data_IF_382871215957
#
_entry.id   IF_382871215957
#
_cell.length_a   1.000
_cell.length_b   1.000
_cell.length_c   1.000
_cell.angle_alpha   90.00
_cell.angle_beta   90.00
_cell.angle_gamma   90.00
#
_symmetry.space_group_name_H-M   'P 1'
#
loop_
_entity.id
_entity.type
_entity.pdbx_description
1 polymer ?
#
# COMPACT_ATOMS: atom_id res chain seq x y z
N UNK A 1 5.89 3.27 -22.53
CA UNK A 1 4.71 2.68 -22.29
C UNK A 1 4.48 2.00 -20.98
N UNK A 2 4.03 2.56 -19.81
CA UNK A 2 3.61 1.78 -18.55
C UNK A 2 2.38 0.84 -18.36
N UNK A 3 2.56 -0.21 -17.80
CA UNK A 3 1.70 -1.29 -17.52
C UNK A 3 0.89 -0.91 -15.94
N UNK A 4 -0.22 -2.14 -15.70
CA UNK A 4 -0.52 -2.63 -14.32
C UNK A 4 -0.82 -3.71 -14.41
N UNK A 5 -0.77 -4.72 -12.99
CA UNK A 5 -1.39 -5.94 -12.85
C UNK A 5 -2.07 -5.83 -11.42
N UNK A 6 -2.95 -6.18 -10.75
CA UNK A 6 -3.50 -6.34 -9.17
C UNK A 6 -4.30 -7.45 -9.05
N UNK A 7 -4.93 -7.95 -8.42
CA UNK A 7 -5.84 -9.09 -7.35
C UNK A 7 -6.36 -8.69 -6.37
N UNK A 8 -7.94 -9.07 -6.78
CA UNK A 8 -8.88 -8.89 -5.43
C UNK A 8 -9.12 -10.20 -5.02
N UNK A 9 -9.62 -10.21 -3.83
CA UNK A 9 -10.92 -10.57 -3.61
C UNK A 9 -11.02 -10.10 -2.26
N UNK A 10 -12.74 -9.26 -2.84
CA UNK A 10 -13.88 -8.78 -1.39
C UNK A 10 -13.66 -7.19 -1.51
N UNK A 11 -14.04 -6.50 -1.90
CA UNK A 11 -14.84 -5.19 -1.51
C UNK A 11 -13.59 -4.65 -2.34
N UNK A 12 -12.46 -4.82 -3.20
CA UNK A 12 -11.55 -3.55 -2.94
C UNK A 12 -11.25 -3.27 -4.54
N UNK A 13 -11.66 -2.03 -4.33
CA UNK A 13 -11.46 -1.94 -6.07
C UNK A 13 -9.83 -1.85 -6.39
N UNK A 14 -9.07 -2.60 -7.01
CA UNK A 14 -7.98 -2.95 -8.10
C UNK A 14 -7.92 -2.16 -9.11
N UNK A 15 -6.98 -1.01 -9.54
CA UNK A 15 -7.27 -0.55 -10.94
C UNK A 15 -5.89 0.11 -11.13
N UNK A 16 -5.90 -0.41 -12.30
CA UNK A 16 -4.37 -0.69 -12.93
C UNK A 16 -4.12 0.38 -14.02
N UNK A 17 -4.21 1.78 -13.66
CA UNK A 17 -5.11 2.96 -14.04
C UNK A 17 -3.84 3.70 -14.70
N UNK A 18 -3.45 4.34 -16.12
CA UNK A 18 -2.48 4.62 -17.12
C UNK A 18 -3.73 5.62 -18.26
N UNK A 19 -3.72 6.84 -17.22
CA UNK A 19 -3.23 8.09 -17.75
C UNK A 19 -4.26 8.86 -19.71
N UNK A 20 -5.18 9.49 -18.59
CA UNK A 20 -5.76 10.08 -19.69
C UNK A 20 -6.75 11.48 -18.63
N UNK A 21 -6.70 12.69 -19.00
CA UNK A 21 -6.36 14.05 -18.16
C UNK A 21 -7.75 14.49 -17.07
N UNK A 22 -7.67 14.47 -15.63
CA UNK A 22 -7.79 15.53 -14.82
C UNK A 22 -9.32 15.80 -13.84
N UNK A 23 -9.24 15.47 -12.42
CA UNK A 23 -10.21 16.36 -11.17
C UNK A 23 -11.23 16.23 -11.01
N UNK A 24 -12.38 16.49 -9.94
CA UNK A 24 -11.95 16.97 -8.23
C UNK A 24 -12.71 17.08 -7.57
N UNK A 25 -12.61 17.97 -5.81
CA UNK A 25 -13.51 18.28 -5.13
C UNK A 25 -14.60 17.75 -4.41
N UNK A 26 -15.25 18.05 -2.88
CA UNK A 26 -14.47 18.65 -2.18
C UNK A 26 -14.95 18.85 -0.12
N UNK A 27 -15.76 18.78 0.43
CA UNK A 27 -15.60 19.21 1.90
C UNK A 27 -14.57 18.69 3.61
N UNK A 28 -13.96 19.24 4.35
CA UNK A 28 -13.43 19.30 5.73
C UNK A 28 -13.86 17.56 6.85
N UNK A 29 -12.61 17.51 7.34
CA UNK A 29 -11.45 17.97 8.09
C UNK A 29 -11.00 17.58 9.48
N UNK A 30 -9.57 16.48 9.76
CA UNK A 30 -8.81 16.98 10.99
C UNK A 30 -7.21 16.42 10.95
N UNK A 31 -6.75 17.60 10.40
CA UNK A 31 -5.47 17.31 10.28
C UNK A 31 -3.96 17.64 11.43
N UNK A 32 -3.95 16.02 12.10
CA UNK A 32 -2.95 15.66 12.71
C UNK A 32 -2.63 14.57 13.19
N UNK A 33 -3.71 13.85 13.24
CA UNK A 33 -3.57 12.80 14.50
C UNK A 33 -3.84 11.51 13.87
N UNK A 34 -3.93 11.05 12.34
CA UNK A 34 -4.25 9.87 11.84
C UNK A 34 -2.84 8.91 11.53
N UNK A 35 -1.26 9.64 11.54
CA UNK A 35 -0.27 8.70 12.17
C UNK A 35 -0.13 8.54 13.24
N UNK A 36 -0.40 9.34 14.37
CA UNK A 36 -0.58 8.95 15.57
C UNK A 36 -0.45 7.25 16.07
N UNK A 37 -1.77 6.54 15.69
CA UNK A 37 -2.18 5.48 15.83
C UNK A 37 -1.56 4.40 15.07
N UNK A 38 -0.30 4.57 14.37
CA UNK A 38 0.69 3.67 13.84
C UNK A 38 1.89 3.71 14.27
N UNK A 39 1.99 4.90 14.90
CA UNK A 39 3.33 4.77 16.11
C UNK A 39 3.44 4.04 17.30
N UNK A 40 2.39 3.62 17.63
CA UNK A 40 2.22 2.70 19.29
C UNK A 40 2.61 1.54 18.69
N UNK A 41 3.24 0.71 19.68
CA UNK A 41 3.82 -0.60 19.25
C UNK A 41 2.94 -1.86 19.35
N UNK A 42 1.52 -1.48 20.02
CA UNK A 42 0.63 -2.31 19.65
C UNK A 42 0.23 -2.24 17.89
N UNK A 43 0.29 -1.11 17.33
CA UNK A 43 0.02 -1.08 15.86
C UNK A 43 1.05 -1.86 14.90
N UNK A 44 2.65 -1.59 15.84
CA UNK A 44 3.47 -2.32 15.18
C UNK A 44 3.49 -3.97 14.83
N UNK A 45 3.02 -4.49 16.29
CA UNK A 45 2.54 -5.87 16.35
C UNK A 45 1.69 -6.47 15.66
N UNK A 46 0.63 -5.60 15.71
CA UNK A 46 -0.94 -6.44 14.99
C UNK A 46 -0.21 -5.89 13.16
N UNK A 47 0.44 -5.21 13.19
CA UNK A 47 0.96 -4.82 11.80
C UNK A 47 2.20 -6.53 11.57
N UNK A 48 2.56 -6.41 12.49
CA UNK A 48 3.70 -7.82 12.63
C UNK A 48 2.98 -9.26 12.49
N UNK A 49 1.76 -9.22 12.65
CA UNK A 49 0.61 -10.26 12.81
C UNK A 49 -0.11 -10.19 11.29
N UNK A 50 -0.33 -9.45 10.71
CA UNK A 50 -0.95 -9.11 9.37
C UNK A 50 -0.38 -9.62 8.42
N UNK A 51 1.06 -9.02 8.42
CA UNK A 51 2.10 -9.03 7.14
C UNK A 51 3.04 -10.44 7.40
N UNK A 52 3.00 -10.85 8.27
CA UNK A 52 4.65 -12.08 8.14
C UNK A 52 3.63 -13.52 9.26
N UNK A 53 2.35 -13.52 9.82
CA UNK A 53 1.83 -14.80 9.86
C UNK A 53 1.12 -15.31 9.12
N UNK A 54 0.89 -16.95 9.11
CA UNK A 54 0.32 -17.61 8.45
C UNK A 54 -1.45 -17.72 8.16
N UNK A 55 -1.89 -18.11 6.97
CA UNK A 55 -3.46 -17.72 6.93
C UNK A 55 -4.15 -18.58 8.07
N UNK A 56 -3.76 -19.81 8.48
CA UNK A 56 -4.30 -20.30 9.81
C UNK A 56 -4.26 -20.14 10.95
N UNK A 57 -3.06 -19.18 11.26
CA UNK A 57 -3.18 -18.08 12.01
C UNK A 57 -3.99 -16.96 12.35
N UNK A 58 -3.96 -15.91 11.12
CA UNK A 58 -4.93 -15.10 11.05
C UNK A 58 -6.75 -15.79 10.48
N UNK A 59 -7.26 -16.56 10.09
CA UNK A 59 -8.22 -17.07 10.17
C UNK A 59 -9.00 -17.15 11.22
N UNK A 60 -8.93 -17.00 12.55
CA UNK A 60 -9.56 -17.49 13.78
C UNK A 60 -9.61 -15.85 14.46
N UNK A 61 -8.72 -14.77 13.75
CA UNK A 61 -8.54 -13.16 13.81
C UNK A 61 -9.84 -12.42 13.25
N UNK A 62 -9.46 -12.70 11.99
CA UNK A 62 -10.68 -11.64 10.92
C UNK A 62 -11.68 -12.55 10.23
N UNK A 63 -12.28 -14.12 11.24
CA UNK A 63 -13.36 -14.63 11.02
C UNK A 63 -13.59 -15.25 9.53
N UNK A 64 -14.46 -16.25 9.58
CA UNK A 64 -14.45 -17.47 8.66
C UNK A 64 -15.26 -16.67 7.40
N UNK A 65 -15.02 -15.46 7.29
CA UNK A 65 -15.98 -14.46 5.77
C UNK A 65 -15.21 -14.04 5.29
N UNK A 66 -13.42 -14.23 5.18
CA UNK A 66 -12.49 -13.30 4.52
C UNK A 66 -11.86 -14.88 3.90
N UNK A 67 -11.79 -14.44 2.20
CA UNK A 67 -11.20 -16.06 1.54
C UNK A 67 -9.84 -15.69 2.10
N UNK A 68 -9.00 -17.09 1.96
CA UNK A 68 -7.94 -17.53 2.34
C UNK A 68 -6.87 -16.78 1.49
N UNK A 69 -7.11 -16.27 0.15
CA UNK A 69 -5.66 -15.56 -0.26
C UNK A 69 -6.13 -14.16 0.47
N UNK A 70 -6.98 -13.66 0.97
CA UNK A 70 -6.99 -11.91 1.40
C UNK A 70 -5.91 -12.38 2.83
N UNK A 71 -6.12 -13.42 3.15
CA UNK A 71 -4.92 -13.66 4.79
C UNK A 71 -3.26 -13.69 4.09
N UNK A 72 -3.23 -13.47 2.95
CA UNK A 72 -1.70 -13.51 2.46
C UNK A 72 -2.22 -11.91 1.22
N UNK A 73 -2.40 -11.20 2.17
CA UNK A 73 -2.33 -9.66 1.10
C UNK A 73 -1.07 -9.39 0.78
N UNK A 74 -0.21 -9.00 1.59
CA UNK A 74 1.58 -8.19 0.61
C UNK A 74 1.68 -9.27 0.23
N UNK A 75 1.45 -10.55 -0.41
CA UNK A 75 2.05 -11.32 -1.15
C UNK A 75 1.23 -11.79 -2.33
N UNK A 76 0.17 -10.89 -2.64
CA UNK A 76 -0.85 -10.83 -3.28
C UNK A 76 -0.21 -9.64 -3.89
N UNK A 77 -0.16 -8.91 -3.55
CA UNK A 77 0.09 -7.52 -4.02
C UNK A 77 1.78 -7.38 -4.31
N UNK A 78 2.51 -8.19 -4.13
CA UNK A 78 3.68 -8.55 -4.21
C UNK A 78 3.66 -9.29 -5.45
N UNK A 79 3.41 -10.48 -5.39
CA UNK A 79 2.92 -11.34 -7.16
C UNK A 79 2.47 -10.53 -7.82
N UNK A 80 1.70 -9.55 -8.10
CA UNK A 80 0.94 -8.95 -8.78
C UNK A 80 1.95 -7.63 -9.71
N UNK A 81 2.54 -7.47 -8.53
CA UNK A 81 3.86 -6.12 -9.22
C UNK A 81 5.13 -7.06 -9.70
N UNK A 82 5.19 -8.60 -9.62
CA UNK A 82 5.98 -9.66 -10.35
C UNK A 82 5.24 -10.10 -11.54
N UNK A 83 4.18 -9.57 -11.44
CA UNK A 83 3.17 -10.50 -12.93
C UNK A 83 3.27 -9.00 -14.30
N UNK A 84 3.01 -7.61 -13.10
CA UNK A 84 2.58 -6.55 -14.05
C UNK A 84 3.80 -6.06 -14.91
N UNK A 85 5.40 -5.90 -14.24
CA UNK A 85 6.28 -5.00 -14.65
C UNK A 85 7.77 -5.51 -15.57
N UNK A 86 7.21 -4.77 -16.42
CA UNK A 86 8.62 -5.85 -17.75
C UNK A 86 9.76 -5.94 -17.59
N UNK A 87 10.31 -5.11 -16.35
CA UNK A 87 11.99 -5.52 -15.97
C UNK A 87 11.83 -5.21 -14.31
N UNK A 88 12.12 -6.32 -13.81
CA UNK A 88 12.93 -6.34 -12.43
C UNK A 88 14.26 -5.67 -11.90
N UNK A 89 14.27 -4.76 -11.61
CA UNK A 89 15.27 -3.73 -11.75
C UNK A 89 15.23 -3.25 -10.38
N UNK A 90 14.18 -2.17 -10.31
CA UNK A 90 13.49 -1.43 -9.12
C UNK A 90 12.18 -1.30 -8.85
N UNK A 91 11.83 -1.85 -7.68
CA UNK A 91 10.62 -1.82 -7.08
C UNK A 91 10.61 -0.78 -5.67
N UNK A 92 9.26 -0.08 -5.93
CA UNK A 92 9.05 0.81 -4.62
C UNK A 92 8.12 0.19 -4.58
N UNK A 93 7.45 0.03 -2.82
CA UNK A 93 6.48 0.00 -1.99
C UNK A 93 5.99 1.36 -1.14
N UNK A 94 4.93 1.84 -1.44
CA UNK A 94 4.73 3.42 -0.75
C UNK A 94 3.24 3.04 0.54
N UNK A 95 3.62 3.14 1.66
CA UNK A 95 3.14 3.14 2.89
C UNK A 95 3.23 1.91 3.09
N UNK A 96 4.51 1.21 2.77
CA UNK A 96 5.33 -0.19 3.33
C UNK A 96 4.85 -1.00 4.56
N UNK A 97 4.46 -0.06 5.55
CA UNK A 97 4.77 -0.32 7.05
C UNK A 97 5.52 -1.30 7.63
N UNK A 98 5.65 -2.67 8.37
CA UNK A 98 6.17 -3.32 8.34
C UNK A 98 7.19 -3.93 6.98
N UNK A 99 6.75 -3.99 6.06
CA UNK A 99 7.90 -4.34 4.79
C UNK A 99 7.07 -5.57 4.42
N UNK A 100 6.16 -6.17 4.65
CA UNK A 100 5.76 -7.35 4.35
C UNK A 100 5.70 -7.84 2.73
N UNK A 101 4.67 -6.97 1.45
CA UNK A 101 5.38 -6.71 0.53
C UNK A 101 6.82 -6.48 -0.13
N UNK A 102 7.11 -5.62 0.75
CA UNK A 102 8.26 -5.75 0.30
C UNK A 102 9.87 -6.65 0.29
N UNK A 103 9.84 -7.27 1.25
CA UNK A 103 10.01 -8.52 1.14
C UNK A 103 9.88 -9.84 0.47
N UNK A 104 8.39 -10.22 -0.05
CA UNK A 104 8.13 -10.85 -0.94
C UNK A 104 8.71 -10.34 -2.12
N UNK A 105 8.36 -9.31 -2.92
CA UNK A 105 9.08 -8.38 -3.80
C UNK A 105 10.33 -8.48 -4.17
N UNK A 106 11.14 -8.78 -3.18
CA UNK A 106 12.77 -8.56 -3.21
C UNK A 106 13.12 -10.55 -3.85
N UNK A 107 12.37 -11.20 -4.09
CA UNK A 107 11.82 -12.67 -4.87
C UNK A 107 12.83 -12.42 -6.23
N UNK A 108 12.07 -11.57 -6.88
CA UNK A 108 11.77 -11.08 -8.16
C UNK A 108 12.68 -10.17 -8.62
N UNK A 109 12.53 -9.02 -7.98
CA UNK A 109 13.33 -7.74 -8.12
C UNK A 109 14.70 -7.27 -7.42
N UNK A 110 15.43 -6.68 -8.01
CA UNK A 110 16.97 -6.89 -7.90
C UNK A 110 17.15 -5.37 -6.44
N UNK A 111 16.50 -4.54 -6.83
CA UNK A 111 16.07 -3.78 -5.59
C UNK A 111 14.97 -3.65 -4.90
N UNK A 112 14.31 -3.59 -3.37
CA UNK A 112 12.66 -2.79 -3.48
C UNK A 112 13.29 -1.45 -2.06
N UNK A 113 12.60 -1.29 -2.37
CA UNK A 113 12.26 0.29 -1.55
C UNK A 113 11.32 0.58 -1.09
N UNK A 114 11.10 -0.06 0.56
CA UNK A 114 10.12 0.45 0.81
C UNK A 114 10.34 1.71 2.02
N UNK A 115 8.98 2.82 1.71
CA UNK A 115 8.72 3.65 2.53
C UNK A 115 7.27 4.16 3.70
N UNK A 116 7.14 4.68 4.94
CA UNK A 116 6.50 4.75 5.49
C UNK A 116 6.77 6.01 6.35
N UNK A 117 5.40 6.67 6.58
CA UNK A 117 5.20 7.46 7.62
C UNK A 117 5.84 7.46 8.95
N UNK A 118 5.09 6.22 9.21
CA UNK A 118 5.73 5.85 10.56
C UNK A 118 7.16 5.67 11.10
N UNK A 119 7.53 5.92 11.99
CA UNK A 119 9.40 5.48 12.46
C UNK A 119 8.84 4.10 13.11
N UNK A 120 8.23 3.78 13.80
CA UNK A 120 8.05 2.64 14.50
C UNK A 120 7.98 1.47 13.52
N UNK A 121 6.93 1.75 12.16
CA UNK A 121 6.94 0.67 11.16
C UNK A 121 8.30 0.22 10.12
N UNK A 122 9.03 1.47 10.05
CA UNK A 122 10.52 1.24 9.57
C UNK A 122 11.67 1.02 10.21
N UNK A 123 11.45 0.83 11.65
CA UNK A 123 12.55 0.28 12.76
C UNK A 123 11.92 -1.45 12.34
N UNK A 124 10.90 -1.69 12.68
CA UNK A 124 10.45 -3.09 12.26
C UNK A 124 10.51 -3.44 11.35
N UNK A 125 10.51 -3.15 10.21
CA UNK A 125 11.04 -3.51 8.87
C UNK A 125 12.84 -3.55 8.88
N UNK A 126 13.58 -2.59 9.41
CA UNK A 126 15.04 -2.75 9.68
C UNK A 126 15.09 -3.61 10.34
N UNK A 127 15.01 -4.35 11.30
CA UNK A 127 14.75 -5.37 12.58
C UNK A 127 14.53 -6.36 11.86
N UNK A 128 13.48 -6.81 10.60
CA UNK A 128 12.99 -7.81 10.16
C UNK A 128 14.03 -7.87 9.06
N UNK A 129 14.72 -6.91 8.30
CA UNK A 129 15.79 -7.07 7.34
C UNK A 129 16.59 -7.34 7.80
N UNK A 130 17.44 -6.88 9.20
CA UNK A 130 18.83 -7.36 9.46
C UNK A 130 18.40 -8.73 10.77
N UNK A 131 17.66 -8.68 11.30
CA UNK A 131 17.88 -10.08 11.96
C UNK A 131 16.75 -11.39 11.13
N UNK A 132 16.26 -11.45 10.34
CA UNK A 132 15.52 -11.99 9.48
C UNK A 132 13.84 -12.49 10.34
N UNK A 133 13.88 -11.94 11.42
CA UNK A 133 12.57 -12.28 12.27
C UNK A 133 12.81 -10.96 13.75
N UNK A 134 11.67 -10.78 13.99
CA UNK A 134 11.12 -9.62 15.30
C UNK A 134 10.02 -10.42 15.80
N UNK A 135 10.09 -10.22 17.16
CA UNK A 135 9.32 -10.82 18.08
C UNK A 135 8.15 -9.46 18.19
N UNK A 136 7.27 -10.50 18.57
CA UNK A 136 5.98 -9.08 19.06
C UNK A 136 4.35 -9.95 19.87
N UNK A 137 3.91 -9.10 20.80
CA UNK A 137 2.81 -9.60 21.36
C UNK A 137 1.34 -9.49 20.38
N UNK A 138 0.59 -10.63 20.49
CA UNK A 138 -0.58 -10.48 19.89
C UNK A 138 -1.59 -11.16 21.01
N UNK A 139 -2.73 -9.85 21.08
CA UNK A 139 -3.83 -10.36 21.83
C UNK A 139 -4.90 -11.05 21.58
N UNK A 140 -5.45 -11.74 22.42
CA UNK A 140 -5.88 -12.98 22.34
C UNK A 140 -7.38 -13.06 22.38
N UNK A 141 -7.53 -12.63 24.22
CA UNK A 141 -8.91 -12.16 24.72
C UNK A 141 -8.46 -10.78 25.51
N UNK A 142 -9.22 -9.44 25.68
CA UNK A 142 -9.64 -8.47 26.89
C UNK A 142 -7.74 -8.23 27.20
N UNK A 143 -7.40 -8.41 27.87
CA UNK A 143 -5.50 -8.49 28.26
C UNK A 143 -4.49 -9.48 27.80
N UNK A 144 -5.43 -10.50 27.98
CA UNK A 144 -4.24 -12.18 27.65
C UNK A 144 -3.50 -11.70 25.97
N UNK A 145 -2.73 -11.20 26.53
CA UNK A 145 -1.60 -11.63 24.81
C UNK A 145 -1.03 -12.79 25.16
N UNK A 146 -0.59 -13.03 23.95
CA UNK A 146 0.54 -14.41 23.61
C UNK A 146 1.91 -13.98 22.75
N UNK A 147 2.99 -14.42 22.84
CA UNK A 147 4.28 -13.79 22.33
C UNK A 147 4.22 -14.48 21.00
N UNK A 148 4.90 -13.91 19.78
CA UNK A 148 4.66 -14.67 18.90
C UNK A 148 6.29 -14.32 18.12
N UNK A 149 6.50 -14.76 17.18
CA UNK A 149 7.59 -14.40 15.97
C UNK A 149 7.23 -14.06 14.59
N UNK A 150 6.99 -12.98 14.54
CA UNK A 150 7.34 -12.88 12.71
C UNK A 150 8.67 -13.05 11.90
N UNK A 151 8.29 -13.56 10.83
CA UNK A 151 9.42 -14.36 10.17
C UNK A 151 9.53 -13.89 8.58
N UNK A 152 10.58 -13.25 7.89
CA UNK A 152 10.70 -13.49 6.58
C UNK A 152 11.03 -14.76 5.90
N UNK A 153 10.03 -14.35 4.87
CA UNK A 153 10.04 -15.67 4.61
C UNK A 153 11.07 -16.28 4.06
N UNK A 154 11.81 -17.91 3.88
CA UNK A 154 12.62 -18.67 2.57
C UNK A 154 13.32 -17.98 1.86
N UNK A 155 13.76 -18.45 1.31
CA UNK A 155 15.03 -17.72 0.07
C UNK A 155 14.21 -16.31 -0.52
N UNK A 156 14.51 -15.31 0.31
CA UNK A 156 14.64 -13.83 0.18
C UNK A 156 15.63 -13.70 0.50
N UNK A 157 15.93 -12.80 -0.62
CA UNK A 157 17.42 -11.80 -0.40
C UNK A 157 16.87 -10.24 -0.11
N UNK A 158 17.31 -10.80 1.52
CA UNK A 158 16.89 -9.32 2.45
C UNK A 158 17.60 -7.95 2.12
N UNK A 159 18.79 -8.81 1.21
CA UNK A 159 19.79 -7.61 1.14
C UNK A 159 19.35 -6.58 0.30
N UNK A 160 18.54 -6.87 -0.67
CA UNK A 160 17.62 -5.96 -1.62
C UNK A 160 17.06 -5.07 -1.35
N UNK A 161 16.52 -5.15 -0.27
CA UNK A 161 15.46 -4.40 0.80
C UNK A 161 16.22 -3.36 0.73
N UNK A 162 15.39 -1.80 1.22
CA UNK A 162 15.79 -0.76 1.83
C UNK A 162 14.33 -0.23 1.85
N UNK A 163 14.90 0.46 3.54
CA UNK A 163 13.72 0.51 4.25
C UNK A 163 13.68 2.10 4.79
N UNK A 164 12.61 3.34 4.31
CA UNK A 164 13.31 4.89 4.60
C UNK A 164 11.66 5.35 5.29
N UNK A 165 11.71 6.10 6.44
CA UNK A 165 10.96 6.95 6.56
C UNK A 165 10.24 8.38 5.81
N UNK A 166 9.12 8.45 5.11
CA UNK A 166 9.10 9.62 4.18
C UNK A 166 7.54 9.70 4.10
N UNK A 167 7.09 10.90 3.77
CA UNK A 167 5.85 11.08 3.51
C UNK A 167 5.36 11.14 1.94
N UNK A 168 4.24 10.23 1.71
CA UNK A 168 3.77 9.70 0.35
C UNK A 168 3.27 11.33 -0.56
N UNK A 169 3.14 12.16 0.66
CA UNK A 169 2.50 13.87 -0.08
C UNK A 169 3.54 14.49 -0.04
N UNK A 170 5.28 14.09 0.27
CA UNK A 170 6.18 14.86 -0.12
C UNK A 170 7.26 14.13 -0.94
N UNK A 171 7.22 12.72 -1.72
CA UNK A 171 8.12 12.19 -2.43
C UNK A 171 9.19 12.81 -3.09
N UNK A 172 9.12 13.80 -3.26
CA UNK A 172 9.98 14.38 -4.17
C UNK A 172 11.01 14.82 -3.17
N UNK A 173 11.33 15.30 -2.16
CA UNK A 173 12.11 15.23 -1.01
C UNK A 173 12.69 14.38 -0.92
N UNK A 174 12.12 12.72 -0.70
CA UNK A 174 13.15 11.39 -0.84
C UNK A 174 13.89 11.44 -1.67
N UNK A 175 13.94 12.12 -2.82
CA UNK A 175 15.05 11.67 -4.35
C UNK A 175 15.61 10.18 -4.49
N UNK A 176 14.17 9.55 -4.46
CA UNK A 176 14.64 7.73 -4.62
C UNK A 176 14.73 7.42 -6.30
N UNK A 177 14.73 8.35 -7.29
CA UNK A 177 15.18 7.93 -8.88
C UNK A 177 13.44 7.32 -8.96
N UNK A 178 13.30 6.74 -9.85
CA UNK A 178 12.62 6.09 -11.15
C UNK A 178 12.70 4.32 -10.69
N UNK A 179 11.31 3.42 -10.78
CA UNK A 179 11.41 2.73 -10.20
C UNK A 179 10.22 1.68 -11.76
N UNK A 180 10.54 -0.07 -11.54
CA UNK A 180 10.11 -0.61 -12.56
C UNK A 180 8.81 -1.34 -12.41
N UNK A 181 8.57 -0.68 -11.12
CA UNK A 181 7.14 -0.84 -10.70
C UNK A 181 7.01 -0.74 -9.50
N UNK A 182 5.68 0.26 -9.04
CA UNK A 182 5.42 0.86 -7.56
C UNK A 182 4.43 0.46 -7.14
N UNK A 183 3.90 0.08 -5.84
CA UNK A 183 2.92 -0.41 -5.22
C UNK A 183 2.44 0.58 -4.20
N UNK A 184 0.87 0.80 -4.26
CA UNK A 184 0.23 1.53 -3.22
C UNK A 184 -0.67 0.46 -2.27
N UNK A 185 -0.62 -0.17 -1.67
CA UNK A 185 -1.41 -0.57 -1.17
C UNK A 185 -2.18 -0.24 0.49
N UNK A 186 -3.75 -0.01 0.09
CA UNK A 186 -4.39 0.52 1.18
C UNK A 186 -4.08 2.21 1.67
N UNK A 187 -3.28 2.49 1.03
CA UNK A 187 -2.25 4.07 0.96
C UNK A 187 -3.32 5.20 0.66
N UNK A 188 -3.79 4.52 -0.26
CA UNK A 188 -4.65 6.32 -1.09
C UNK A 188 -5.57 6.76 -0.68
N UNK A 189 -6.58 6.42 -0.12
CA UNK A 189 -7.61 6.89 1.16
C UNK A 189 -7.31 7.52 2.80
N UNK A 190 -6.02 6.93 2.53
CA UNK A 190 -4.93 7.44 4.00
C UNK A 190 -4.24 8.99 4.03
N UNK A 191 -4.12 9.01 2.86
CA UNK A 191 -3.34 10.39 2.89
C UNK A 191 -3.99 11.36 2.84
N UNK A 192 -3.01 12.62 3.59
CA UNK A 192 -4.31 14.39 3.01
C UNK A 192 -3.87 15.07 1.85
N UNK A 193 -3.32 14.29 1.14
CA UNK A 193 -3.66 15.00 -0.59
C UNK A 193 -3.79 13.75 -1.75
N UNK A 194 -4.41 13.16 -1.71
CA UNK A 194 -4.55 11.87 -2.76
C UNK A 194 -4.68 12.47 -4.17
N UNK A 195 -4.98 13.58 -4.47
CA UNK A 195 -4.50 14.03 -5.20
C UNK A 195 -3.20 14.58 -5.93
N UNK A 196 -2.74 15.01 -5.03
CA UNK A 196 -0.91 15.18 -5.06
C UNK A 196 -0.47 13.74 -5.14
N UNK A 197 -0.73 12.92 -4.37
CA UNK A 197 0.18 11.84 -4.36
C UNK A 197 -0.16 11.61 -5.70
N UNK A 198 -1.11 11.17 -6.18
CA UNK A 198 -1.67 10.27 -7.37
C UNK A 198 -0.74 11.10 -8.85
N UNK A 199 -0.52 12.68 -8.58
CA UNK A 199 0.02 13.12 -9.87
C UNK A 199 1.77 13.34 -9.86
N UNK A 200 2.14 12.43 -8.42
CA UNK A 200 3.55 12.63 -8.51
C UNK A 200 4.06 11.35 -8.79
N UNK A 201 3.51 10.49 -9.18
CA UNK A 201 3.13 8.81 -9.64
C UNK A 201 3.92 9.08 -11.30
N UNK A 202 3.98 9.78 -11.77
CA UNK A 202 4.48 10.19 -12.87
C UNK A 202 6.25 10.33 -13.08
N UNK A 203 6.67 10.88 -11.95
CA UNK A 203 7.99 10.90 -11.59
C UNK A 203 8.78 10.00 -11.03
N UNK A 204 7.90 9.27 -10.78
CA UNK A 204 8.35 7.75 -9.68
C UNK A 204 8.50 6.43 -10.76
N UNK A 205 7.25 6.64 -11.50
CA UNK A 205 7.43 4.84 -12.50
C UNK A 205 8.65 5.32 -13.70
N UNK A 206 9.24 4.33 -14.21
CA UNK A 206 9.92 4.37 -15.63
C UNK A 206 8.71 4.31 -16.26
N UNK A 207 9.61 4.44 -18.24
CA UNK A 207 8.88 4.34 -19.32
C UNK A 207 9.17 2.74 -19.28
N UNK A 208 7.61 2.15 -19.65
CA UNK A 208 7.61 0.38 -19.21
C UNK A 208 7.87 -0.30 -17.91
N UNK A 209 7.81 0.63 -16.93
CA UNK A 209 7.33 0.22 -15.58
C UNK A 209 6.04 0.23 -15.52
N UNK A 210 5.88 -0.09 -13.64
CA UNK A 210 4.07 -0.11 -13.40
C UNK A 210 3.37 0.91 -12.10
N UNK A 211 2.26 1.23 -12.05
CA UNK A 211 1.74 1.69 -11.05
C UNK A 211 0.67 0.47 -10.65
N UNK A 212 0.82 -0.13 -9.55
CA UNK A 212 -0.09 -0.96 -8.87
C UNK A 212 -0.84 -0.27 -7.56
N UNK A 213 -2.38 0.12 -7.84
CA UNK A 213 -2.71 0.63 -7.03
C UNK A 213 -4.12 -0.25 -6.20
N UNK A 214 -4.09 -0.62 -5.35
CA UNK A 214 -4.72 -1.62 -4.42
C UNK A 214 -5.60 -0.77 -3.30
N UNK A 215 -6.75 -0.10 -2.94
CA UNK A 215 -7.52 0.17 -1.91
C UNK A 215 -8.87 -0.33 -1.97
N UNK A 216 -9.78 0.07 -0.59
CA UNK A 216 -10.65 0.04 -0.06
C UNK A 216 -11.49 1.22 -0.96
N UNK A 217 -11.05 2.26 -1.38
CA UNK A 217 -11.63 3.21 -1.50
C UNK A 217 -12.99 4.10 0.08
N UNK A 218 -12.64 3.50 1.46
CA UNK A 218 -13.21 3.42 2.45
C UNK A 218 -13.32 4.96 2.84
N UNK A 219 -12.41 5.75 2.22
CA UNK A 219 -12.66 7.70 2.22
C UNK A 219 -13.51 8.16 3.97
N UNK A 220 -12.67 8.00 4.74
CA UNK A 220 -12.74 8.48 5.87
C UNK A 220 -12.35 9.88 6.61
N UNK A 221 -12.79 10.91 7.01
CA UNK A 221 -12.59 12.22 7.17
C UNK A 221 -11.03 12.44 8.27
N UNK A 222 -11.14 11.06 9.14
CA UNK A 222 -9.80 11.53 10.34
C UNK A 222 -8.51 11.63 9.26
N UNK A 223 -8.25 11.03 8.43
CA UNK A 223 -7.30 10.40 7.69
C UNK A 223 -7.09 11.68 6.19
N UNK A 224 -8.20 11.76 5.38
CA UNK A 224 -8.16 12.57 4.13
C UNK A 224 -9.42 13.28 4.53
N UNK A 225 -9.45 14.96 4.38
CA UNK A 225 -10.23 15.40 4.23
C UNK A 225 -11.18 15.28 2.92
N UNK A 226 -12.71 15.07 3.40
CA UNK A 226 -13.53 15.04 2.54
C UNK A 226 -13.54 16.05 1.15
N UNK A 227 -12.73 17.27 1.39
CA UNK A 227 -12.00 18.05 0.82
C UNK A 227 -11.60 17.97 -0.54
N UNK A 228 -10.50 16.91 -0.27
CA UNK A 228 -9.46 16.30 -0.96
C UNK A 228 -10.01 15.00 -1.59
N UNK A 229 -11.41 14.50 -1.54
CA UNK A 229 -11.47 12.59 -1.64
C UNK A 229 -11.88 12.91 -3.29
N UNK A 230 -10.95 11.82 -3.70
CA UNK A 230 -10.77 11.52 -5.24
C UNK A 230 -12.41 11.24 -5.59
N UNK A 231 -13.14 10.38 -4.53
CA UNK A 231 -14.43 9.94 -5.62
C UNK A 231 -15.61 9.53 -4.18
N UNK A 232 -16.53 8.58 -4.36
CA UNK A 232 -17.25 8.29 -2.85
C UNK A 232 -18.08 9.35 -2.28
N UNK A 233 -18.65 10.44 -3.34
CA UNK A 233 -19.48 11.34 -3.16
C UNK A 233 -20.31 11.30 -4.03
N UNK A 234 -21.35 12.29 -3.82
CA UNK A 234 -22.18 12.84 -4.68
C UNK A 234 -22.30 13.93 -4.95
N UNK A 235 -22.29 14.23 -6.60
CA UNK A 235 -21.91 16.01 -6.86
C UNK A 235 -23.45 16.94 -6.30
N UNK A 236 -23.26 18.06 -7.02
CA UNK A 236 -24.10 19.03 -6.82
C UNK A 236 -25.63 19.19 -7.85
N UNK A 237 -25.84 17.91 -8.43
CA UNK A 237 -26.99 17.32 -9.26
C UNK A 237 -26.85 16.12 -8.49
N UNK A 238 -26.54 15.66 -7.23
CA UNK A 238 -27.13 14.25 -6.50
C UNK A 238 -26.72 12.97 -7.09
N UNK A 239 -25.25 13.11 -8.25
CA UNK A 239 -25.31 12.27 -9.33
C UNK A 239 -23.72 11.49 -8.33
N UNK A 240 -23.68 9.41 -7.72
CA UNK A 240 -22.65 9.66 -7.40
C UNK A 240 -21.03 9.87 -8.27
N UNK A 241 -20.18 9.75 -7.80
CA UNK A 241 -18.92 10.14 -7.77
C UNK A 241 -17.77 9.00 -7.52
N UNK A 242 -17.88 7.80 -8.09
CA UNK A 242 -17.21 6.97 -8.37
C UNK A 242 -15.48 6.74 -8.14
N UNK A 243 -14.80 6.46 -6.77
CA UNK A 243 -13.63 6.97 -7.05
C UNK A 243 -12.64 6.26 -7.74
N UNK A 244 -12.87 4.59 -8.56
CA UNK A 244 -12.58 4.21 -9.67
C UNK A 244 -12.04 5.11 -10.98
N UNK A 245 -13.65 5.80 -11.37
CA UNK A 245 -13.46 6.47 -12.45
C UNK A 245 -12.70 8.04 -12.24
N UNK A 246 -12.37 8.30 -11.19
CA UNK A 246 -12.06 9.75 -10.64
C UNK A 246 -10.46 9.19 -10.72
N UNK A 247 -9.98 8.54 -9.89
CA UNK A 247 -8.74 7.50 -10.03
C UNK A 247 -8.03 7.94 -10.98
N UNK A 248 -9.16 7.27 -12.61
CA UNK A 248 -9.02 6.96 -13.74
C UNK A 248 -8.35 8.31 -14.82
N UNK A 249 -8.91 9.07 -14.59
CA UNK A 249 -8.87 10.39 -14.72
C UNK A 249 -7.72 11.22 -13.92
N UNK A 250 -7.84 11.00 -12.93
CA UNK A 250 -6.27 11.71 -11.81
C UNK A 250 -4.71 11.04 -12.29
N UNK A 251 -5.00 9.71 -12.62
CA UNK A 251 -3.53 9.45 -13.01
C UNK A 251 -4.13 9.53 -14.93
N UNK A 252 -3.84 10.82 -15.21
CA UNK A 252 -3.85 11.13 -16.52
C UNK A 252 -2.73 11.42 -17.47
N UNK A 253 -3.23 11.74 -18.83
CA UNK A 253 -2.39 12.23 -19.62
C UNK A 253 -1.27 11.62 -20.25
N UNK A 254 -1.36 10.11 -20.30
CA UNK A 254 -0.16 9.24 -21.45
C UNK A 254 -0.65 8.15 -22.24
N UNK A 255 -1.63 7.24 -21.95
CA UNK A 255 -1.87 5.70 -21.56
C UNK A 255 -3.37 5.78 -21.74
N UNK A 256 -3.87 4.55 -22.01
CA UNK A 256 -3.43 2.83 -22.00
C UNK A 256 -3.48 2.38 -20.08
N UNK A 257 -4.69 2.47 -19.63
CA UNK A 257 -5.20 1.60 -18.64
C UNK A 257 -4.90 -0.12 -19.39
N UNK A 258 -4.24 -0.70 -17.80
CA UNK A 258 -4.29 -2.33 -18.36
C UNK A 258 -5.60 -3.42 -18.13
N UNK A 259 -6.12 -3.05 -16.81
CA UNK A 259 -7.10 -4.37 -15.97
C UNK A 259 -7.63 -3.37 -14.75
N UNK A 260 -8.89 -4.32 -14.28
CA UNK A 260 -9.62 -3.60 -13.27
C UNK A 260 -9.80 -5.09 -12.53
N UNK A 261 -9.59 -4.82 -11.07
CA UNK A 261 -10.48 -6.21 -10.50
C UNK A 261 -11.31 -5.98 -9.16
N UNK A 262 -11.76 -6.95 -8.68
CA UNK A 262 -12.97 -6.76 -7.42
C UNK A 262 -13.14 -7.51 -6.40
#
# INVERSE_FOLDING_TARGET
VAAAVGAGIGALGCLLLSKGKKGSLAIRSTTASGSMVYEGSRAVDEYLQFHFASADELAPLVGKFLAPEVLQFPTLCAKECSKSAQKKGRCLDIGCAVGGAVFEMARDFQEVVGFDFSAAFIEAANDMRKNGSRSYERLVEGEIMEKKVAKVPPGIDRGRCKFIVGDACNMPALNLGKFDSVLAANLMCRVPDPQKFLGDMKDLVNEGGTFVLVSPFSWLPEYTDKEKWVGGYKDSGGRPVFTEGQVARALGAHFLLVETKQ
#
